data_IF_050045222172
#
_entry.id   IF_050045222172
#
_cell.length_a   1.000
_cell.length_b   1.000
_cell.length_c   1.000
_cell.angle_alpha   90.00
_cell.angle_beta   90.00
_cell.angle_gamma   90.00
#
_symmetry.space_group_name_H-M   'P 1'
#
loop_
_entity.id
_entity.type
_entity.pdbx_description
1 polymer ?
#
# COMPACT_ATOMS: atom_id res chain seq x y z
N UNK A 1 -10.08 -15.40 -3.47
CA UNK A 1 -9.77 -14.85 -4.48
C UNK A 1 -10.91 -13.31 -5.20
N UNK A 2 -12.31 -13.67 -4.87
CA UNK A 2 -13.52 -12.63 -5.22
C UNK A 2 -13.11 -11.02 -4.45
N UNK A 3 -12.58 -11.49 -3.28
CA UNK A 3 -12.65 -10.44 -1.85
C UNK A 3 -11.40 -9.54 -2.56
N UNK A 4 -10.42 -10.58 -3.23
CA UNK A 4 -9.04 -9.68 -3.62
C UNK A 4 -9.08 -9.11 -5.02
N UNK A 5 -10.28 -9.03 -5.71
CA UNK A 5 -10.45 -8.87 -7.41
C UNK A 5 -11.34 -7.73 -7.38
N UNK A 6 -11.86 -8.01 -6.10
CA UNK A 6 -13.17 -6.75 -6.03
C UNK A 6 -14.37 -7.20 -6.91
N UNK A 7 -14.46 -8.59 -7.54
CA UNK A 7 -15.34 -9.04 -8.30
C UNK A 7 -17.12 -9.16 -7.83
N UNK A 8 -17.25 -8.87 -6.67
CA UNK A 8 -18.12 -8.71 -5.49
C UNK A 8 -18.41 -7.03 -5.46
N UNK A 9 -19.95 -6.59 -5.30
CA UNK A 9 -19.93 -5.05 -4.36
C UNK A 9 -19.68 -5.22 -3.37
N UNK A 10 -19.55 -6.25 -2.12
CA UNK A 10 -19.26 -6.37 -1.42
C UNK A 10 -18.14 -6.08 -1.16
N UNK A 11 -16.67 -6.60 -2.04
CA UNK A 11 -15.57 -7.06 -1.86
C UNK A 11 -15.04 -5.53 -2.93
N UNK A 12 -15.47 -4.98 -3.38
CA UNK A 12 -15.04 -3.86 -4.17
C UNK A 12 -14.70 -2.61 -2.78
N UNK A 13 -14.95 -2.79 -2.12
CA UNK A 13 -14.49 -1.97 -0.81
C UNK A 13 -13.12 -2.16 -0.72
N UNK A 14 -12.66 -3.22 -0.20
CA UNK A 14 -11.91 -3.57 -0.07
C UNK A 14 -10.35 -3.32 -1.14
N UNK A 15 -10.79 -3.33 -2.66
CA UNK A 15 -9.75 -2.67 -3.38
C UNK A 15 -10.03 -1.25 -3.69
N UNK A 16 -11.25 -0.63 -3.20
CA UNK A 16 -10.87 0.77 -3.53
C UNK A 16 -10.49 1.62 -2.51
N UNK A 17 -10.21 0.79 -0.99
CA UNK A 17 -9.68 1.61 -0.12
C UNK A 17 -8.50 1.34 0.40
N UNK A 18 -8.22 0.10 0.34
CA UNK A 18 -6.65 -0.92 0.44
C UNK A 18 -6.11 -0.07 -0.84
N UNK A 19 -5.33 1.12 -0.59
CA UNK A 19 -3.87 1.31 -1.39
C UNK A 19 -3.17 0.65 -2.14
N UNK A 20 -2.97 -0.37 -2.03
CA UNK A 20 -1.89 -1.51 -2.81
C UNK A 20 -3.07 -2.02 -3.22
N UNK A 21 -4.38 -2.35 -3.48
CA UNK A 21 -5.23 -2.84 -3.87
C UNK A 21 -5.66 -2.19 -5.38
N UNK A 22 -5.43 -0.95 -5.14
CA UNK A 22 -5.73 -0.10 -6.57
C UNK A 22 -5.07 -0.20 -7.22
N UNK A 23 -5.64 -0.08 -8.81
CA UNK A 23 -5.10 0.23 -10.24
C UNK A 23 -4.55 0.90 -10.42
N UNK A 24 -3.07 0.64 -10.93
CA UNK A 24 -2.14 1.70 -11.00
C UNK A 24 -3.26 2.98 -12.45
N UNK A 25 -3.67 2.67 -13.36
CA UNK A 25 -4.98 3.39 -13.76
C UNK A 25 -5.75 4.27 -12.99
N UNK A 26 -6.26 3.82 -11.84
CA UNK A 26 -7.01 4.53 -11.06
C UNK A 26 -6.27 5.50 -10.37
N UNK A 27 -5.12 5.64 -9.95
CA UNK A 27 -4.16 6.45 -9.17
C UNK A 27 -3.85 6.95 -10.13
N UNK A 28 -3.53 6.72 -11.82
CA UNK A 28 -3.48 7.65 -12.75
C UNK A 28 -4.86 9.04 -12.67
N UNK A 29 -5.86 8.31 -12.86
CA UNK A 29 -6.92 9.25 -12.54
C UNK A 29 -7.14 9.84 -11.51
N UNK A 30 -6.88 9.56 -10.60
CA UNK A 30 -7.05 10.05 -9.25
C UNK A 30 -6.25 11.34 -8.90
N UNK A 31 -5.12 11.42 -10.18
CA UNK A 31 -3.47 12.11 -9.61
C UNK A 31 -3.44 12.24 -8.62
N UNK A 32 -3.47 10.58 -8.32
CA UNK A 32 -2.48 9.79 -7.23
C UNK A 32 -1.18 9.68 -7.52
N UNK A 33 0.15 10.12 -7.00
CA UNK A 33 1.42 9.35 -7.93
C UNK A 33 1.76 9.26 -9.27
N UNK A 34 0.90 10.93 -9.97
CA UNK A 34 0.58 10.55 -11.61
C UNK A 34 2.04 10.40 -12.26
N UNK A 35 3.64 10.79 -11.98
CA UNK A 35 4.11 9.58 -12.96
C UNK A 35 4.91 8.35 -12.17
N UNK A 36 4.45 8.35 -10.91
CA UNK A 36 5.35 6.68 -11.16
C UNK A 36 3.86 5.82 -11.18
N UNK A 37 2.53 6.37 -11.08
CA UNK A 37 1.40 5.42 -11.69
C UNK A 37 1.25 5.46 -13.15
N UNK A 38 1.54 6.55 -14.17
CA UNK A 38 1.74 6.53 -15.42
C UNK A 38 3.07 5.75 -16.08
N UNK A 39 4.07 5.97 -15.67
CA UNK A 39 5.33 4.56 -15.32
C UNK A 39 5.23 3.15 -15.49
N UNK A 40 4.09 2.96 -14.30
CA UNK A 40 3.64 1.35 -14.03
C UNK A 40 2.55 1.19 -15.38
N UNK A 41 1.95 1.52 -15.66
CA UNK A 41 0.92 1.67 -16.74
C UNK A 41 1.71 1.28 -18.13
N UNK A 42 2.25 2.39 -18.49
CA UNK A 42 2.88 2.49 -19.53
C UNK A 42 4.46 1.07 -19.97
N UNK A 43 4.98 0.78 -18.47
CA UNK A 43 5.95 -0.50 -18.49
C UNK A 43 5.03 -1.53 -18.60
N UNK A 44 3.98 -1.74 -18.25
CA UNK A 44 2.91 -3.27 -17.72
C UNK A 44 2.09 -3.01 -19.57
N UNK A 45 1.54 -2.37 -19.81
CA UNK A 45 0.93 -2.47 -21.21
C UNK A 45 2.01 -2.38 -22.28
N UNK A 46 3.10 -1.64 -22.52
CA UNK A 46 4.02 -2.60 -22.97
C UNK A 46 4.51 -3.73 -23.19
N UNK A 47 4.95 -4.42 -21.98
CA UNK A 47 5.18 -5.41 -21.45
C UNK A 47 4.17 -6.79 -22.31
N UNK A 48 2.74 -6.43 -21.74
CA UNK A 48 1.90 -7.28 -22.45
C UNK A 48 1.83 -7.36 -24.01
N UNK A 49 1.67 -6.06 -24.41
CA UNK A 49 1.84 -6.06 -25.89
C UNK A 49 3.57 -7.20 -26.38
N UNK A 50 4.31 -6.30 -26.01
CA UNK A 50 5.56 -7.23 -26.25
C UNK A 50 5.61 -9.10 -26.30
N UNK A 51 4.75 -9.04 -25.31
CA UNK A 51 4.42 -10.93 -24.84
C UNK A 51 3.82 -11.05 -25.89
N UNK A 52 2.67 -10.36 -26.04
CA UNK A 52 1.51 -10.69 -27.36
C UNK A 52 2.41 -11.33 -28.82
N UNK A 53 3.15 -10.39 -29.14
CA UNK A 53 3.81 -10.05 -30.02
C UNK A 53 4.70 -11.38 -30.67
N UNK A 54 5.55 -11.33 -29.19
CA UNK A 54 6.64 -13.01 -28.98
C UNK A 54 5.65 -14.32 -29.40
N UNK A 55 4.18 -14.40 -28.47
CA UNK A 55 4.00 -15.50 -28.44
C UNK A 55 3.15 -15.99 -30.20
N UNK A 56 2.85 -14.60 -30.76
CA UNK A 56 1.85 -14.64 -32.10
C UNK A 56 3.50 -15.07 -33.28
N UNK A 57 4.58 -14.51 -32.82
CA UNK A 57 5.78 -15.01 -33.76
C UNK A 57 6.49 -16.37 -33.52
N UNK A 58 6.52 -16.99 -32.71
CA UNK A 58 7.38 -17.82 -32.17
C UNK A 58 6.62 -18.22 -30.85
N UNK A 59 6.64 -19.80 -31.03
CA UNK A 59 6.43 -20.56 -29.99
C UNK A 59 7.82 -21.00 -28.90
N UNK A 60 8.41 -20.71 -29.44
CA UNK A 60 9.91 -20.65 -28.44
C UNK A 60 9.69 -19.75 -27.45
N UNK A 61 9.82 -20.48 -26.00
CA UNK A 61 9.73 -19.76 -24.41
C UNK A 61 8.48 -19.37 -24.20
N UNK A 62 7.09 -19.95 -24.41
CA UNK A 62 5.95 -19.97 -24.29
C UNK A 62 5.98 -19.54 -22.67
N UNK A 63 6.32 -20.34 -21.92
CA UNK A 63 6.71 -19.86 -20.32
C UNK A 63 6.57 -18.65 -20.05
N UNK A 64 7.90 -18.62 -20.51
CA UNK A 64 8.28 -16.61 -20.43
C UNK A 64 7.27 -15.90 -21.34
N UNK A 65 6.80 -15.82 -22.45
CA UNK A 65 6.23 -15.14 -22.77
C UNK A 65 4.75 -14.82 -22.25
N UNK A 66 4.09 -16.19 -21.78
CA UNK A 66 2.92 -15.95 -21.12
C UNK A 66 3.27 -15.61 -19.56
N UNK A 67 4.21 -15.81 -18.51
CA UNK A 67 4.35 -15.34 -17.91
C UNK A 67 4.65 -13.83 -17.80
N UNK A 68 5.26 -13.26 -18.86
CA UNK A 68 5.39 -11.89 -18.83
C UNK A 68 3.94 -11.19 -19.44
N UNK A 69 2.83 -11.42 -19.62
CA UNK A 69 1.20 -11.11 -20.52
C UNK A 69 0.85 -11.34 -18.77
N UNK A 70 0.58 -12.43 -18.53
CA UNK A 70 0.16 -12.66 -17.23
C UNK A 70 0.48 -11.77 -15.91
N UNK A 71 1.38 -11.50 -15.86
CA UNK A 71 2.12 -10.50 -14.79
C UNK A 71 1.88 -9.24 -15.24
N UNK A 72 1.87 -8.59 -16.25
CA UNK A 72 1.65 -7.02 -16.74
C UNK A 72 0.08 -6.99 -16.77
N UNK A 73 -0.69 -7.90 -16.86
CA UNK A 73 -2.10 -7.75 -16.62
C UNK A 73 -2.03 -7.94 -15.41
N UNK A 74 -1.83 -8.69 -14.92
CA UNK A 74 -2.07 -8.28 -12.91
C UNK A 74 -1.15 -7.19 -12.03
N UNK A 75 -0.41 -6.66 -12.95
CA UNK A 75 0.25 -5.63 -12.40
C UNK A 75 -0.88 -4.52 -12.57
N UNK A 76 -1.46 -4.45 -14.06
CA UNK A 76 -2.73 -3.11 -14.07
C UNK A 76 -3.73 -3.51 -13.45
N UNK A 77 -4.58 -4.91 -12.73
CA UNK A 77 -4.78 -4.72 -12.04
C UNK A 77 -4.61 -4.43 -10.54
N UNK A 78 -3.72 -4.37 -9.74
CA UNK A 78 -3.23 -4.30 -8.46
C UNK A 78 -1.62 -3.66 -8.61
N UNK A 79 -1.62 -2.04 -8.31
CA UNK A 79 0.02 -1.30 -7.85
C UNK A 79 0.81 -2.97 -6.99
N UNK A 80 0.41 -3.65 -6.08
CA UNK A 80 1.30 -4.01 -5.62
C UNK A 80 2.29 -5.59 -6.30
N UNK A 81 1.27 -5.69 -7.58
CA UNK A 81 1.60 -6.83 -8.30
C UNK A 81 2.49 -6.55 -9.16
N UNK A 82 3.09 -5.10 -9.56
CA UNK A 82 4.26 -4.27 -10.07
C UNK A 82 5.38 -5.18 -9.77
N UNK A 83 5.74 -5.57 -8.39
CA UNK A 83 6.87 -6.26 -7.58
C UNK A 83 7.30 -7.61 -8.32
N UNK A 84 5.99 -8.35 -8.74
CA UNK A 84 5.91 -9.51 -9.84
C UNK A 84 6.31 -9.21 -11.14
N UNK A 85 5.72 -8.45 -11.60
CA UNK A 85 5.82 -7.80 -13.31
C UNK A 85 7.34 -7.44 -13.50
N UNK A 86 8.04 -6.81 -12.66
CA UNK A 86 9.33 -5.87 -13.08
C UNK A 86 10.28 -6.63 -12.90
N UNK A 87 10.26 -7.69 -12.24
CA UNK A 87 11.78 -9.02 -12.62
C UNK A 87 11.68 -9.73 -13.79
N UNK A 88 9.99 -10.03 -14.23
CA UNK A 88 9.74 -10.90 -15.35
C UNK A 88 10.04 -9.88 -16.41
N UNK A 89 9.21 -9.00 -16.59
CA UNK A 89 9.50 -7.61 -17.62
C UNK A 89 11.06 -7.26 -17.60
N UNK A 90 12.41 -6.69 -16.85
CA UNK A 90 13.60 -6.86 -16.75
C UNK A 90 14.15 -8.19 -17.50
N UNK A 91 14.15 -9.99 -17.08
CA UNK A 91 14.61 -10.90 -17.36
C UNK A 91 14.59 -10.72 -18.71
N UNK A 92 12.86 -10.62 -19.32
CA UNK A 92 12.17 -10.68 -20.81
C UNK A 92 12.62 -9.95 -21.48
N UNK A 93 12.97 -8.48 -21.10
CA UNK A 93 13.88 -7.38 -22.08
C UNK A 93 15.13 -7.46 -22.20
N UNK A 94 16.12 -7.69 -20.95
CA UNK A 94 17.79 -7.91 -21.29
C UNK A 94 18.19 -9.14 -22.27
N UNK A 95 17.20 -10.02 -22.23
CA UNK A 95 17.85 -11.95 -22.92
C UNK A 95 17.43 -11.26 -23.91
N UNK A 96 16.54 -10.76 -24.36
CA UNK A 96 16.09 -10.81 -25.97
C UNK A 96 15.52 -9.19 -26.46
N UNK A 97 16.77 -8.06 -26.75
CA UNK A 97 16.62 -6.94 -27.01
C UNK A 97 17.00 -7.18 -28.57
N UNK A 98 17.11 -7.72 -29.33
CA UNK A 98 17.93 -7.67 -30.31
C UNK A 98 16.89 -7.69 -31.74
N UNK A 99 15.31 -8.75 -31.33
CA UNK A 99 14.22 -8.70 -32.26
C UNK A 99 13.36 -7.67 -32.14
N UNK A 100 13.41 -6.57 -31.45
CA UNK A 100 12.60 -5.46 -31.87
C UNK A 100 13.32 -4.44 -32.87
N UNK A 101 14.47 -4.56 -32.99
CA UNK A 101 15.38 -3.39 -33.75
C UNK A 101 15.73 -4.29 -35.15
N UNK A 102 15.61 -5.71 -34.74
CA UNK A 102 15.96 -6.31 -36.76
C UNK A 102 15.00 -5.77 -37.62
N UNK A 103 13.68 -5.74 -37.40
CA UNK A 103 12.88 -5.65 -38.92
C UNK A 103 12.53 -4.07 -39.10
N UNK A 104 13.09 -2.83 -38.56
CA UNK A 104 12.90 -1.81 -38.35
C UNK A 104 13.90 -0.77 -38.92
N UNK A 105 14.90 -1.45 -38.41
CA UNK A 105 16.45 -1.35 -38.07
C UNK A 105 17.25 -0.11 -39.55
N UNK A 106 16.72 0.65 -40.82
CA UNK A 106 17.49 1.11 -41.40
C UNK A 106 17.56 2.57 -41.64
N UNK A 107 16.23 3.05 -40.11
CA UNK A 107 16.29 4.21 -40.71
C UNK A 107 16.66 4.82 -39.20
N UNK A 108 16.72 4.25 -37.73
CA UNK A 108 16.81 4.58 -36.43
C UNK A 108 18.29 4.40 -36.29
N UNK A 109 19.05 6.00 -36.06
CA UNK A 109 20.15 5.99 -35.27
C UNK A 109 20.67 5.03 -34.51
N UNK A 110 21.77 4.30 -34.78
CA UNK A 110 22.71 3.65 -33.64
C UNK A 110 22.99 4.05 -31.84
N UNK A 111 22.17 4.49 -31.70
CA UNK A 111 21.87 5.08 -30.45
C UNK A 111 22.14 4.15 -29.02
N UNK A 112 22.05 2.41 -29.61
CA UNK A 112 22.29 1.63 -28.92
C UNK A 112 23.25 0.69 -29.46
N UNK A 113 24.75 1.19 -29.20
CA UNK A 113 25.94 0.18 -29.14
C UNK A 113 25.46 -0.66 -28.06
N UNK A 114 26.15 -2.07 -27.89
CA UNK A 114 26.15 -2.76 -26.66
C UNK A 114 27.03 -1.90 -25.55
N UNK A 115 27.88 -1.51 -26.03
CA UNK A 115 28.91 -0.39 -24.79
C UNK A 115 27.60 0.40 -24.43
N UNK A 116 27.08 1.22 -24.93
CA UNK A 116 26.33 2.27 -24.62
C UNK A 116 25.24 1.79 -23.82
N UNK A 117 24.60 0.35 -24.02
CA UNK A 117 23.60 0.25 -23.15
C UNK A 117 24.37 -0.92 -21.79
N UNK A 118 25.53 -0.80 -21.65
CA UNK A 118 25.97 -1.57 -20.55
C UNK A 118 26.34 -0.31 -19.69
N UNK A 119 27.27 0.74 -20.26
CA UNK A 119 27.34 2.10 -19.79
C UNK A 119 26.15 2.41 -19.18
N UNK A 120 25.36 3.05 -19.96
CA UNK A 120 23.88 3.28 -19.36
C UNK A 120 23.05 2.70 -17.94
N UNK A 121 23.38 1.33 -18.17
CA UNK A 121 22.96 0.46 -17.08
C UNK A 121 23.62 0.11 -15.81
N UNK A 122 25.48 0.62 -16.03
CA UNK A 122 25.84 0.95 -14.85
C UNK A 122 25.68 1.84 -14.09
N UNK A 123 25.29 2.94 -15.15
CA UNK A 123 25.35 4.11 -14.47
C UNK A 123 23.89 4.41 -13.80
N UNK A 124 22.62 3.93 -14.48
CA UNK A 124 21.50 3.46 -13.71
C UNK A 124 21.79 2.46 -12.13
N UNK A 125 22.23 1.63 -12.71
CA UNK A 125 22.84 0.84 -11.15
C UNK A 125 23.76 1.18 -10.03
N UNK A 126 24.51 2.23 -10.52
CA UNK A 126 25.40 2.69 -9.74
C UNK A 126 24.44 4.15 -9.16
N UNK A 127 23.50 4.67 -9.56
CA UNK A 127 22.62 5.83 -9.58
C UNK A 127 21.62 5.26 -7.94
N UNK A 128 21.07 4.26 -8.49
CA UNK A 128 19.93 3.42 -7.38
C UNK A 128 20.86 2.99 -6.32
N UNK A 129 22.15 2.58 -6.42
CA UNK A 129 22.54 1.76 -5.05
C UNK A 129 22.90 3.56 -4.28
N UNK A 130 23.60 4.83 -5.03
CA UNK A 130 23.71 5.56 -4.87
C UNK A 130 22.84 5.78 -3.75
N UNK A 131 21.09 6.21 -4.13
CA UNK A 131 20.00 7.19 -3.90
C UNK A 131 19.78 5.71 -2.63
N UNK A 132 19.92 4.21 -2.54
CA UNK A 132 19.80 3.29 -1.65
C UNK A 132 20.37 3.89 -0.02
N UNK A 133 21.65 3.83 -0.58
CA UNK A 133 22.98 3.92 0.48
C UNK A 133 22.43 5.50 1.43
N UNK A 134 22.13 6.61 0.07
CA UNK A 134 21.49 7.67 0.93
C UNK A 134 20.28 7.72 1.88
N UNK A 135 19.72 6.78 1.00
CA UNK A 135 18.25 6.67 2.36
C UNK A 135 18.24 5.55 3.44
N UNK A 136 19.28 4.84 3.30
CA UNK A 136 20.21 4.18 4.75
C UNK A 136 20.52 4.61 5.63
N UNK A 137 21.35 6.00 4.99
CA UNK A 137 22.13 6.89 6.13
C UNK A 137 21.12 7.74 6.42
N UNK A 138 20.37 8.45 5.72
CA UNK A 138 19.07 9.05 6.25
C UNK A 138 18.07 8.24 7.35
N UNK A 139 18.13 7.39 7.34
CA UNK A 139 17.11 6.87 8.47
C UNK A 139 17.73 7.13 9.64
N UNK A 140 16.83 7.51 10.80
CA UNK A 140 16.71 7.47 11.87
C UNK A 140 16.92 6.35 12.56
N UNK A 141 17.97 5.88 13.47
CA UNK A 141 18.59 4.34 13.88
C UNK A 141 17.74 3.67 14.34
N UNK A 142 16.70 4.40 14.38
CA UNK A 142 15.25 3.13 15.21
C UNK A 142 14.77 2.09 13.96
N UNK A 143 15.19 1.19 14.62
CA UNK A 143 14.67 -0.54 13.66
C UNK A 143 12.77 -0.32 13.62
N UNK A 144 12.36 1.04 14.16
CA UNK A 144 10.83 0.77 14.48
C UNK A 144 10.20 2.32 14.12
N UNK A 145 9.80 2.25 13.26
CA UNK A 145 9.13 3.43 12.33
C UNK A 145 7.75 3.86 13.74
N UNK A 146 8.25 5.02 14.66
CA UNK A 146 7.70 5.39 15.81
C UNK A 146 6.25 6.02 15.06
N UNK A 147 6.29 6.82 13.64
CA UNK A 147 5.44 7.47 12.94
C UNK A 147 4.45 6.62 12.43
N UNK A 148 4.81 4.99 12.46
CA UNK A 148 3.60 4.15 12.01
C UNK A 148 3.44 3.28 13.02
N UNK A 149 3.79 3.49 14.07
CA UNK A 149 3.76 2.18 15.12
C UNK A 149 3.88 2.99 16.46
N UNK A 150 2.35 2.74 17.35
CA UNK A 150 2.14 3.35 18.21
C UNK A 150 2.95 2.93 19.95
N UNK A 151 4.57 2.91 19.33
CA UNK A 151 5.40 2.45 20.34
C UNK A 151 4.96 3.19 21.68
N UNK A 152 5.16 4.40 22.04
CA UNK A 152 4.56 5.31 23.02
C UNK A 152 3.63 4.82 24.04
N UNK A 153 2.57 4.49 22.55
CA UNK A 153 0.69 4.85 23.25
C UNK A 153 0.95 3.59 23.45
N UNK A 154 1.41 2.35 22.98
CA UNK A 154 1.54 1.19 23.48
C UNK A 154 1.94 1.01 24.76
N UNK A 155 3.05 1.32 25.02
CA UNK A 155 3.81 1.53 26.63
C UNK A 155 2.71 2.28 27.67
N UNK A 156 2.07 3.19 27.36
CA UNK A 156 1.34 3.97 28.51
C UNK A 156 0.09 3.25 28.39
N UNK A 157 -0.42 2.58 27.48
CA UNK A 157 -1.51 1.38 28.01
C UNK A 157 -1.42 0.43 28.37
N UNK A 158 -0.43 -0.05 28.69
CA UNK A 158 0.19 -1.14 29.14
C UNK A 158 0.59 -1.05 30.86
N UNK A 159 0.72 0.57 31.29
CA UNK A 159 0.70 0.82 32.59
C UNK A 159 -0.68 1.29 32.93
N UNK A 160 -1.66 1.36 31.66
CA UNK A 160 -2.92 2.48 32.58
C UNK A 160 -4.00 0.87 32.09
N UNK A 161 -4.10 0.19 32.59
CA UNK A 161 -5.64 -0.75 32.59
C UNK A 161 -7.11 -0.30 32.12
N UNK A 162 -7.74 -0.89 31.14
CA UNK A 162 -8.94 -0.37 31.50
C UNK A 162 -9.89 -1.73 31.24
N UNK A 163 -11.09 -1.23 31.04
CA UNK A 163 -12.30 -2.57 31.11
C UNK A 163 -13.03 -3.08 29.73
N UNK A 164 -12.95 -2.12 29.55
CA UNK A 164 -13.66 -1.65 28.28
C UNK A 164 -12.58 -2.21 26.68
N UNK A 165 -13.36 -2.00 25.30
CA UNK A 165 -13.08 -2.54 23.94
C UNK A 165 -12.20 -1.39 23.55
N UNK A 166 -10.55 -1.38 22.88
CA UNK A 166 -9.91 -0.36 22.07
C UNK A 166 -10.29 -0.12 20.70
N UNK A 167 -10.67 0.83 20.39
CA UNK A 167 -10.79 1.10 18.93
C UNK A 167 -9.34 1.83 18.32
N UNK A 168 -9.07 1.21 17.28
CA UNK A 168 -7.45 1.64 16.88
C UNK A 168 -7.78 2.11 15.58
N UNK A 169 -6.80 2.56 14.66
CA UNK A 169 -6.70 2.61 13.60
C UNK A 169 -6.01 1.12 12.75
N UNK A 170 -6.02 1.09 11.84
CA UNK A 170 -6.09 -0.28 10.97
C UNK A 170 -4.40 -0.19 11.10
N UNK A 171 -3.41 0.26 11.00
CA UNK A 171 -1.73 0.08 10.98
C UNK A 171 -1.32 -0.11 12.29
N UNK A 172 -2.26 0.28 13.25
CA UNK A 172 -1.97 0.60 15.11
C UNK A 172 -2.02 -0.73 15.37
N UNK A 173 -2.89 -1.45 15.05
CA UNK A 173 -3.72 -2.41 15.32
C UNK A 173 -2.67 -4.19 15.58
N UNK A 174 -2.17 -4.02 14.59
CA UNK A 174 -0.84 -5.22 14.77
C UNK A 174 0.24 -5.37 16.06
N UNK A 175 0.84 -4.16 16.22
CA UNK A 175 1.64 -3.65 16.99
C UNK A 175 1.06 -3.48 18.44
N UNK A 176 -0.27 -3.49 18.50
CA UNK A 176 -1.21 -3.13 19.65
C UNK A 176 -1.30 -4.72 20.24
N UNK A 177 -1.80 -5.44 19.30
CA UNK A 177 -2.32 -6.80 19.45
C UNK A 177 -1.31 -7.80 20.19
N UNK A 178 0.31 -7.34 19.22
CA UNK A 178 1.12 -8.05 20.11
C UNK A 178 2.40 -7.88 20.90
N UNK A 179 1.98 -6.08 21.61
CA UNK A 179 2.68 -5.92 22.56
C UNK A 179 1.55 -5.76 23.99
N UNK A 180 0.39 -5.51 23.47
CA UNK A 180 -0.69 -6.05 24.41
C UNK A 180 -1.99 -7.02 24.22
N UNK A 181 -1.22 -8.13 24.36
CA UNK A 181 -2.30 -8.92 23.71
C UNK A 181 -3.61 -9.26 24.66
N UNK A 182 -3.87 -8.59 25.92
CA UNK A 182 -4.96 -8.67 26.49
C UNK A 182 -5.75 -7.23 26.14
N UNK A 183 -4.92 -6.53 25.13
CA UNK A 183 -6.33 -5.71 24.80
C UNK A 183 -6.94 -6.30 23.53
N UNK A 184 -8.12 -6.12 22.91
CA UNK A 184 -8.92 -6.67 22.00
C UNK A 184 -8.73 -5.42 21.34
N UNK A 185 -7.99 -5.78 20.02
CA UNK A 185 -7.95 -4.31 18.98
C UNK A 185 -9.33 -4.70 18.18
N UNK A 186 -9.42 -3.15 17.80
CA UNK A 186 -10.27 -3.55 17.13
C UNK A 186 -10.32 -3.88 15.11
N UNK A 187 -9.71 -2.81 15.09
CA UNK A 187 -8.83 -3.52 13.46
C UNK A 187 -7.71 -3.59 13.69
N UNK A 188 -7.26 -5.01 12.51
CA UNK A 188 -5.79 -4.86 12.33
C UNK A 188 -5.62 -5.04 10.84
N UNK A 189 -4.41 -4.86 10.13
CA UNK A 189 -3.84 -5.42 9.12
C UNK A 189 -4.56 -6.24 8.23
N UNK A 190 -5.35 -7.06 8.83
CA UNK A 190 -6.03 -8.40 8.18
C UNK A 190 -7.19 -8.36 8.20
N UNK A 191 -7.79 -7.01 6.82
CA UNK A 191 -9.04 -6.91 6.48
C UNK A 191 -9.56 -7.76 5.63
N UNK A 192 -8.71 -8.67 5.35
CA UNK A 192 -9.61 -10.07 4.64
C UNK A 192 -10.51 -10.78 5.80
N UNK A 193 -9.92 -10.67 6.97
CA UNK A 193 -10.64 -11.66 7.46
C UNK A 193 -12.38 -11.32 8.39
N UNK A 194 -12.21 -9.61 8.29
CA UNK A 194 -13.14 -9.40 8.43
C UNK A 194 -14.38 -9.53 7.08
N UNK A 195 -15.69 -8.64 7.27
CA UNK A 195 -16.57 -8.84 6.73
C UNK A 195 -16.84 -7.33 6.23
N UNK A 196 -17.04 -7.23 4.89
CA UNK A 196 -17.52 -6.16 4.37
C UNK A 196 -18.02 -5.11 4.73
N UNK A 197 -19.20 -5.68 5.47
CA UNK A 197 -20.11 -4.84 6.07
C UNK A 197 -18.90 -4.01 7.21
N UNK A 198 -18.52 -4.78 7.86
CA UNK A 198 -17.79 -4.62 9.39
C UNK A 198 -16.88 -3.44 8.66
N UNK A 199 -15.93 -3.67 7.94
CA UNK A 199 -14.92 -2.68 7.08
C UNK A 199 -15.60 -1.82 6.57
N UNK A 200 -16.53 -2.00 6.39
CA UNK A 200 -17.43 -0.56 5.60
C UNK A 200 -18.22 0.34 7.21
N UNK A 201 -18.78 0.07 8.38
CA UNK A 201 -18.41 0.28 9.39
C UNK A 201 -17.48 1.29 10.03
N UNK A 202 -16.33 0.45 9.94
CA UNK A 202 -15.28 1.19 10.36
C UNK A 202 -14.57 2.38 9.67
N UNK A 203 -14.52 2.14 8.12
CA UNK A 203 -14.74 3.21 7.31
C UNK A 203 -15.62 4.45 7.59
N UNK A 204 -16.68 4.56 7.90
CA UNK A 204 -18.05 4.89 8.05
C UNK A 204 -18.15 6.40 9.04
N UNK A 205 -16.92 5.30 10.14
CA UNK A 205 -16.87 6.39 11.73
C UNK A 205 -15.56 7.41 11.26
N UNK A 206 -14.82 7.29 10.51
CA UNK A 206 -14.31 8.16 9.81
C UNK A 206 -14.52 8.97 8.84
N UNK A 207 -15.51 9.01 8.14
CA UNK A 207 -16.63 9.76 7.30
C UNK A 207 -17.36 10.58 8.77
N UNK A 208 -17.93 10.06 8.96
CA UNK A 208 -18.99 10.15 10.00
C UNK A 208 -18.98 10.45 11.48
N UNK A 209 -17.92 11.00 11.85
CA UNK A 209 -17.91 10.81 12.96
C UNK A 209 -18.61 11.25 14.49
N UNK A 210 -19.61 11.31 14.09
CA UNK A 210 -21.12 11.46 15.12
C UNK A 210 -21.68 9.82 15.14
N UNK A 211 -21.55 8.97 14.37
CA UNK A 211 -21.97 7.47 14.23
C UNK A 211 -20.61 6.64 15.26
N UNK A 212 -19.85 6.99 15.73
CA UNK A 212 -18.49 6.94 16.49
C UNK A 212 -19.29 6.86 17.60
N UNK A 213 -19.27 8.04 18.23
CA UNK A 213 -19.92 8.42 19.86
C UNK A 213 -21.02 7.45 19.70
N UNK A 214 -21.94 7.56 18.83
CA UNK A 214 -23.50 6.90 19.40
C UNK A 214 -23.31 5.56 19.70
N UNK A 215 -22.26 4.56 18.73
CA UNK A 215 -21.98 3.60 18.32
C UNK A 215 -21.07 2.81 20.12
N UNK A 216 -20.34 3.85 20.21
CA UNK A 216 -18.89 3.87 21.64
C UNK A 216 -19.23 3.03 22.49
N UNK A 217 -20.53 2.82 23.04
CA UNK A 217 -21.28 2.66 23.95
C UNK A 217 -21.58 1.22 23.65
N UNK A 218 -22.42 0.98 22.32
CA UNK A 218 -23.37 -0.52 22.45
C UNK A 218 -22.11 -1.51 22.02
N UNK A 219 -20.89 -0.79 21.57
CA UNK A 219 -19.77 -1.32 20.94
C UNK A 219 -18.87 -2.20 22.21
N UNK A 220 -19.01 -1.33 23.62
CA UNK A 220 -18.42 -1.18 24.91
C UNK A 220 -16.73 -0.83 24.49
N UNK A 221 -16.86 0.31 23.89
CA UNK A 221 -15.33 1.15 23.70
C UNK A 221 -15.15 2.13 24.57
N UNK A 222 -14.20 1.88 25.56
CA UNK A 222 -13.84 3.50 26.21
C UNK A 222 -12.17 3.49 26.12
N UNK A 223 -11.70 3.32 24.91
CA UNK A 223 -10.64 3.34 24.62
C UNK A 223 -10.13 4.19 22.95
N UNK A 224 -10.24 4.76 22.63
CA UNK A 224 -9.42 4.68 20.82
C UNK A 224 -8.11 5.75 20.65
N UNK A 225 -7.26 5.03 19.88
CA UNK A 225 -5.93 4.98 19.47
C UNK A 225 -5.77 5.62 17.99
N UNK A 226 -5.58 6.53 17.74
CA UNK A 226 -5.25 7.33 16.40
C UNK A 226 -3.53 7.94 15.75
N UNK A 227 -3.22 8.09 14.80
CA UNK A 227 -1.98 8.38 14.35
C UNK A 227 -2.51 10.06 14.52
N UNK A 228 -1.37 10.64 14.98
CA UNK A 228 -1.90 12.25 14.71
C UNK A 228 -0.93 12.82 13.64
N UNK A 229 -0.21 12.25 12.76
CA UNK A 229 0.59 12.39 11.23
C UNK A 229 0.40 11.46 10.70
N UNK A 230 0.32 12.01 9.11
CA UNK A 230 0.72 10.43 7.93
C UNK A 230 -0.72 10.33 7.60
N UNK A 231 -1.87 10.55 8.51
CA UNK A 231 -3.33 9.82 7.96
C UNK A 231 -4.43 10.56 8.46
N UNK A 232 -4.85 11.18 7.46
CA UNK A 232 -5.58 12.18 7.48
C UNK A 232 -7.25 11.89 7.77
N UNK A 233 -7.30 10.04 7.14
CA UNK A 233 -8.51 9.47 7.41
C UNK A 233 -8.91 9.76 8.67
N UNK A 234 -8.87 10.12 9.75
CA UNK A 234 -9.27 10.10 10.96
C UNK A 234 -9.74 11.62 11.81
N UNK A 235 -8.66 12.49 10.70
CA UNK A 235 -9.20 13.86 11.67
C UNK A 235 -10.47 14.73 11.59
N UNK A 236 -11.18 14.15 11.31
CA UNK A 236 -12.69 14.65 11.17
C UNK A 236 -12.89 14.15 12.92
N UNK A 237 -12.89 12.69 13.14
CA UNK A 237 -13.16 12.07 14.09
C UNK A 237 -12.83 12.28 15.56
N UNK A 238 -11.25 12.74 15.07
CA UNK A 238 -10.34 12.92 16.53
C UNK A 238 -11.10 14.56 16.50
N UNK A 239 -11.30 15.51 15.60
CA UNK A 239 -11.93 16.55 16.18
C UNK A 239 -12.96 16.27 17.11
N UNK A 240 -14.21 15.69 16.46
CA UNK A 240 -15.27 15.29 17.12
C UNK A 240 -15.13 14.91 18.55
N UNK A 241 -14.32 13.87 18.82
CA UNK A 241 -13.73 13.66 20.07
C UNK A 241 -13.18 14.32 21.08
N UNK A 242 -12.38 15.28 20.42
CA UNK A 242 -11.63 16.26 21.13
C UNK A 242 -12.83 17.26 21.75
N UNK A 243 -13.95 17.56 20.95
CA UNK A 243 -14.98 18.43 21.59
C UNK A 243 -15.93 17.37 22.36
N UNK A 244 -16.09 16.36 22.22
CA UNK A 244 -16.71 15.75 23.06
C UNK A 244 -16.59 15.49 24.50
N UNK A 245 -17.91 15.83 25.38
CA UNK A 245 -17.72 15.59 27.22
C UNK A 245 -17.35 14.46 27.65
N UNK A 246 -17.73 13.18 27.02
CA UNK A 246 -17.66 12.29 27.02
C UNK A 246 -15.60 11.80 27.02
N UNK A 247 -15.54 12.34 26.16
CA UNK A 247 -13.87 11.76 25.91
C UNK A 247 -12.88 13.08 26.84
N UNK A 248 -11.92 12.00 26.95
CA UNK A 248 -10.72 13.25 27.15
C UNK A 248 -9.33 12.40 26.39
N UNK A 249 -8.49 13.66 26.19
CA UNK A 249 -7.43 13.18 25.23
C UNK A 249 -6.32 12.58 26.42
N UNK A 250 -6.18 11.55 26.99
CA UNK A 250 -5.71 10.38 27.65
C UNK A 250 -3.56 10.96 27.93
N UNK A 251 -3.61 10.50 26.46
CA UNK A 251 -1.68 10.45 26.40
C UNK A 251 -2.02 10.92 25.04
N UNK A 252 -0.92 11.41 24.56
CA UNK A 252 -0.68 12.60 23.44
C UNK A 252 1.21 12.28 23.05
N UNK A 253 1.49 11.95 22.28
CA UNK A 253 2.93 11.33 21.83
C UNK A 253 3.22 12.58 20.48
N UNK A 254 4.44 12.53 20.13
CA UNK A 254 4.47 12.96 18.93
C UNK A 254 3.80 12.56 17.88
N UNK A 255 3.48 11.28 18.02
CA UNK A 255 2.81 10.50 16.55
C UNK A 255 1.67 10.06 16.82
N UNK A 256 1.22 9.60 17.74
CA UNK A 256 -0.18 9.02 18.47
C UNK A 256 -1.23 9.76 19.41
N UNK A 257 -2.21 9.90 19.35
CA UNK A 257 -3.40 10.18 20.94
C UNK A 257 -4.07 9.36 20.98
N UNK A 258 -4.16 8.66 22.82
CA UNK A 258 -4.99 8.11 23.19
C UNK A 258 -6.29 8.55 23.51
N UNK A 259 -7.41 8.45 23.13
CA UNK A 259 -8.46 8.98 23.91
C UNK A 259 -9.19 8.05 24.73
N UNK A 260 -9.37 8.30 25.78
CA UNK A 260 -10.26 7.67 27.09
C UNK A 260 -11.63 8.24 27.07
N UNK A 261 -12.92 7.08 27.49
CA UNK A 261 -14.00 7.77 27.90
C UNK A 261 -13.79 7.87 29.10
N UNK A 262 -14.74 8.76 29.47
CA UNK A 262 -15.12 9.38 31.35
C UNK A 262 -16.08 8.32 31.64
#
# INVERSE_FOLDING_TARGET
LDRLLGLTPSAAIFASEIAENRSPLTLLLARENVLASALMVVLAVFGAVYAVMRLVRSREKLVLWTTLFVTAVLALVAERNFVLFFPVFLFAFLHHPASLISHSASHIPLFFTPRITQTVSVVIIACLLGFWAKSLTSYDKHMVAYQRVPVNAAAWMAQHPHSGRLFNDDRAGGYLAFVNPRDSVYMDGRFILKSAEFFARYLRYAREPETFLRDADSLGVDRAVFPLRFYARWGALLGVLRESPEWDACHVDDFYIVFCKK
#
